data_IF_005266688241
#
_entry.id   IF_005266688241
#
_cell.length_a   1.000
_cell.length_b   1.000
_cell.length_c   1.000
_cell.angle_alpha   90.00
_cell.angle_beta   90.00
_cell.angle_gamma   90.00
#
_symmetry.space_group_name_H-M   'P 1'
#
loop_
_entity.id
_entity.type
_entity.pdbx_description
1 polymer ?
#
# COMPACT_ATOMS: atom_id res chain seq x y z
N UNK A 1 -9.20 -2.08 9.03
CA UNK A 1 -8.29 -1.99 9.72
C UNK A 1 -8.50 -1.49 11.29
N UNK A 2 -8.14 -2.13 11.94
CA UNK A 2 -8.23 -1.24 13.68
C UNK A 2 -6.96 -1.33 13.87
N UNK A 3 -6.30 -0.20 13.70
CA UNK A 3 -5.22 0.32 14.42
C UNK A 3 -4.30 0.49 15.17
N UNK A 4 -5.67 0.17 16.71
CA UNK A 4 -5.09 -0.25 17.92
C UNK A 4 -5.17 -1.18 18.14
N UNK A 5 -5.42 -2.66 17.54
CA UNK A 5 -4.64 -3.83 17.39
C UNK A 5 -3.07 -4.16 17.41
N UNK A 6 -2.78 -2.89 16.79
CA UNK A 6 -1.30 -3.36 16.46
C UNK A 6 -0.74 -2.39 18.15
N UNK A 7 -1.02 -2.24 18.56
CA UNK A 7 -0.35 -1.41 19.95
C UNK A 7 -0.39 0.56 19.39
N UNK A 8 0.22 1.20 20.86
CA UNK A 8 -0.40 2.14 21.14
C UNK A 8 0.98 3.31 19.77
N UNK A 9 1.88 2.47 19.66
CA UNK A 9 3.14 3.25 18.99
C UNK A 9 2.56 3.33 17.44
N UNK A 10 2.06 2.10 16.76
CA UNK A 10 1.50 2.15 15.24
C UNK A 10 0.37 2.98 15.36
N UNK A 11 -0.17 2.87 16.30
CA UNK A 11 -1.52 3.52 16.14
C UNK A 11 -1.46 5.14 16.04
N UNK A 12 -0.73 5.58 16.54
CA UNK A 12 -0.56 6.72 16.98
C UNK A 12 0.32 7.64 15.34
N UNK A 13 0.84 6.62 14.80
CA UNK A 13 1.51 6.75 13.29
C UNK A 13 0.27 6.54 12.36
N UNK A 14 -0.75 5.55 12.66
CA UNK A 14 -1.47 5.26 11.50
C UNK A 14 -3.27 6.03 11.98
N UNK A 15 -3.12 6.40 12.96
CA UNK A 15 -4.84 7.20 13.08
C UNK A 15 -4.22 8.54 13.08
N UNK A 16 -5.45 9.72 12.66
CA UNK A 16 -6.44 9.39 11.79
C UNK A 16 -6.07 8.92 10.51
N UNK A 17 -6.89 8.21 10.41
CA UNK A 17 -6.44 7.68 8.35
C UNK A 17 -6.68 8.51 7.86
N UNK A 18 -5.89 7.93 6.59
CA UNK A 18 -5.51 8.61 5.68
C UNK A 18 -5.77 8.21 4.27
N UNK A 19 -6.48 8.72 3.43
CA UNK A 19 -7.12 9.25 1.95
C UNK A 19 -5.41 9.01 0.76
N UNK A 20 -4.48 8.07 0.89
CA UNK A 20 -3.39 8.49 -0.01
C UNK A 20 -3.67 9.15 -1.37
N UNK A 21 -3.16 9.78 -2.07
CA UNK A 21 -3.05 10.23 -3.82
C UNK A 21 -2.52 9.00 -4.25
N UNK A 22 -2.82 8.84 -5.44
CA UNK A 22 -2.70 8.07 -6.31
C UNK A 22 -1.57 8.10 -6.62
N UNK A 23 -0.80 9.51 -7.01
CA UNK A 23 0.55 9.99 -7.47
C UNK A 23 1.60 10.20 -6.27
N UNK A 24 2.84 10.34 -6.07
CA UNK A 24 3.37 10.56 -5.25
C UNK A 24 3.15 11.53 -4.01
N UNK A 25 2.30 12.24 -4.21
CA UNK A 25 2.20 13.14 -3.48
C UNK A 25 2.99 13.88 -2.13
N UNK A 26 2.80 14.21 -0.74
CA UNK A 26 3.93 14.95 -0.09
C UNK A 26 4.21 14.33 0.76
N UNK A 27 5.74 13.93 0.98
CA UNK A 27 6.34 13.03 2.39
C UNK A 27 5.48 13.93 3.88
N UNK A 28 4.64 13.28 4.94
CA UNK A 28 4.46 14.07 5.54
C UNK A 28 5.36 14.01 6.52
N UNK A 29 6.23 15.35 6.58
CA UNK A 29 7.36 15.36 7.27
C UNK A 29 7.11 15.31 8.56
N UNK A 30 6.04 16.04 9.25
CA UNK A 30 5.90 15.80 10.80
C UNK A 30 5.48 14.40 11.52
N UNK A 31 5.60 13.39 11.21
CA UNK A 31 5.76 11.81 11.15
C UNK A 31 7.15 11.54 10.87
N UNK A 32 7.94 11.59 10.18
CA UNK A 32 9.35 11.44 9.83
C UNK A 32 9.69 10.74 11.23
N UNK A 33 10.04 11.40 12.26
CA UNK A 33 10.38 11.04 13.56
C UNK A 33 9.62 9.72 14.09
N UNK A 34 8.51 10.12 14.22
CA UNK A 34 8.14 8.96 14.62
C UNK A 34 8.06 7.52 13.63
N UNK A 35 7.85 7.74 12.80
CA UNK A 35 8.41 6.28 11.36
C UNK A 35 8.87 5.66 11.89
N UNK A 36 10.66 6.52 11.85
CA UNK A 36 11.67 5.85 12.40
C UNK A 36 11.85 5.13 13.52
N UNK A 37 11.36 5.93 14.82
CA UNK A 37 11.41 5.35 15.89
C UNK A 37 10.53 3.59 16.08
N UNK A 38 9.72 3.43 15.15
CA UNK A 38 9.04 2.31 15.30
C UNK A 38 10.17 1.24 14.67
N UNK A 39 9.56 0.20 15.66
CA UNK A 39 10.71 -1.27 15.65
C UNK A 39 9.58 -2.02 15.02
N UNK A 40 9.75 -2.25 14.09
CA UNK A 40 8.66 -3.07 13.07
C UNK A 40 9.32 -4.25 12.24
N UNK A 41 9.48 -5.30 11.66
CA UNK A 41 9.89 -6.16 10.54
C UNK A 41 10.11 -5.04 8.97
N UNK A 42 10.90 -5.09 8.23
CA UNK A 42 11.22 -4.16 7.40
C UNK A 42 9.87 -4.69 6.48
N UNK A 43 9.01 -5.38 6.35
CA UNK A 43 8.24 -5.61 5.24
C UNK A 43 6.79 -4.63 5.96
N UNK A 44 6.64 -4.61 7.32
CA UNK A 44 5.46 -3.42 7.76
C UNK A 44 6.35 -2.15 7.33
N UNK A 45 7.51 -2.02 8.07
CA UNK A 45 8.14 -0.68 7.35
C UNK A 45 8.20 -0.38 6.35
N UNK A 46 8.21 -0.70 5.16
CA UNK A 46 8.23 -0.46 3.95
C UNK A 46 6.29 0.30 3.70
N UNK A 47 5.65 -0.62 4.39
CA UNK A 47 4.23 0.06 4.26
C UNK A 47 3.93 1.21 4.87
N UNK A 48 4.26 1.47 6.04
CA UNK A 48 4.33 2.41 6.81
C UNK A 48 4.93 3.89 6.54
N UNK A 49 5.97 3.81 5.68
CA UNK A 49 6.49 5.13 5.19
C UNK A 49 6.00 5.44 3.29
N UNK A 50 5.22 3.79 2.91
CA UNK A 50 4.15 4.31 1.71
C UNK A 50 2.92 5.27 2.11
N UNK A 51 2.04 4.94 3.30
CA UNK A 51 1.16 5.63 4.03
C UNK A 51 1.49 6.51 4.19
N UNK A 52 2.60 7.40 4.54
CA UNK A 52 2.94 8.58 4.57
C UNK A 52 3.94 9.28 2.97
N UNK A 53 3.46 8.54 2.29
CA UNK A 53 4.18 9.74 1.07
C UNK A 53 5.45 9.50 1.06
N UNK A 54 6.34 8.52 1.85
CA UNK A 54 7.82 8.78 1.85
C UNK A 54 8.25 7.47 0.66
N UNK A 55 8.22 7.59 -0.46
CA UNK A 55 8.44 6.82 -1.44
C UNK A 55 9.78 6.39 -1.19
N UNK A 56 10.41 6.97 -1.67
CA UNK A 56 12.10 6.63 -1.79
C UNK A 56 12.32 5.79 -0.22
N UNK A 57 12.12 5.93 0.83
CA UNK A 57 12.33 5.33 1.98
C UNK A 57 11.42 3.78 2.00
N UNK A 58 10.53 3.84 1.68
CA UNK A 58 9.57 2.31 1.20
C UNK A 58 10.51 1.73 0.14
N UNK A 59 10.39 2.47 -0.86
CA UNK A 59 11.17 2.22 -2.12
C UNK A 59 12.80 1.43 -1.57
N UNK A 60 13.64 1.59 -0.74
CA UNK A 60 14.97 2.06 -0.37
C UNK A 60 14.51 0.32 0.48
N UNK A 61 13.10 0.05 0.91
CA UNK A 61 13.49 -1.29 2.16
C UNK A 61 13.05 -2.58 1.14
N UNK A 62 12.22 -1.99 0.17
CA UNK A 62 11.00 -3.38 -0.54
C UNK A 62 12.15 -3.76 -1.41
N UNK A 63 13.39 -2.52 -2.11
CA UNK A 63 14.26 -3.35 -2.91
C UNK A 63 14.99 -3.98 -2.69
N UNK A 64 15.08 -4.84 -1.18
CA UNK A 64 16.14 -5.65 -0.45
C UNK A 64 15.00 -6.80 0.17
N UNK A 65 14.04 -6.69 -0.28
CA UNK A 65 13.31 -7.74 0.44
C UNK A 65 13.06 -8.49 -0.97
N UNK A 66 13.38 -10.06 -0.87
CA UNK A 66 13.83 -10.73 -1.98
C UNK A 66 12.49 -11.86 -2.00
N UNK A 67 11.25 -11.73 -1.50
CA UNK A 67 9.80 -12.47 -1.48
C UNK A 67 9.44 -11.61 -2.38
N UNK A 68 8.08 -12.60 -2.08
CA UNK A 68 6.55 -11.87 -2.87
C UNK A 68 6.08 -10.43 -2.37
N UNK A 69 6.22 -10.71 -0.97
CA UNK A 69 5.92 -9.36 -0.02
C UNK A 69 6.68 -8.26 -0.08
N UNK A 70 8.17 -8.15 -0.63
CA UNK A 70 8.51 -7.48 -1.21
C UNK A 70 8.72 -6.84 -2.75
N UNK A 71 8.25 -7.66 -3.14
CA UNK A 71 7.72 -7.30 -4.31
C UNK A 71 6.53 -6.43 -4.56
N UNK A 72 5.63 -7.06 -3.65
CA UNK A 72 4.01 -6.23 -3.75
C UNK A 72 4.21 -4.88 -3.16
N UNK A 73 5.23 -4.70 -2.15
CA UNK A 73 5.20 -3.32 -1.61
C UNK A 73 5.87 -2.38 -2.86
N UNK A 74 6.74 -2.97 -3.74
CA UNK A 74 7.25 -2.51 -4.63
C UNK A 74 6.40 -2.35 -6.12
N UNK A 75 5.77 -2.58 -5.96
CA UNK A 75 4.91 -2.26 -7.06
C UNK A 75 3.90 -0.78 -6.64
N UNK A 76 3.60 -1.70 -5.33
CA UNK A 76 2.79 -0.41 -5.06
C UNK A 76 3.33 1.32 -5.55
N UNK A 77 4.65 1.04 -4.81
CA UNK A 77 4.93 2.32 -4.99
C UNK A 77 5.38 2.73 -5.91
N UNK A 78 5.91 1.79 -7.31
CA UNK A 78 5.91 2.56 -8.64
C UNK A 78 4.83 2.90 -9.55
N UNK A 79 3.73 2.49 -8.86
CA UNK A 79 2.22 2.42 -9.24
C UNK A 79 1.94 4.03 -9.15
N UNK A 80 2.70 4.80 -8.04
CA UNK A 80 2.27 6.19 -7.25
C UNK A 80 3.22 7.03 -7.67
N UNK A 81 4.58 6.52 -8.25
CA UNK A 81 5.55 7.11 -8.92
C UNK A 81 5.22 8.18 -10.32
N UNK A 82 4.67 8.18 -10.93
CA UNK A 82 3.43 7.01 -11.57
C UNK A 82 4.08 6.20 -12.33
N UNK A 83 4.84 5.41 -12.62
CA UNK A 83 5.68 3.98 -13.08
C UNK A 83 4.83 2.68 -13.68
N UNK A 84 3.82 2.93 -14.53
CA UNK A 84 3.25 1.67 -15.05
C UNK A 84 3.53 0.18 -15.09
N UNK A 85 4.48 0.65 -16.16
CA UNK A 85 5.67 -0.50 -16.26
C UNK A 85 6.27 -1.52 -15.28
N UNK A 86 6.91 -0.68 -14.52
CA UNK A 86 7.69 -1.31 -13.30
C UNK A 86 6.85 -1.33 -12.24
N UNK A 87 5.69 -1.04 -12.05
CA UNK A 87 4.27 -1.87 -11.44
C UNK A 87 4.10 -2.92 -11.93
N UNK A 88 3.82 -2.62 -13.08
CA UNK A 88 3.39 -4.22 -13.68
C UNK A 88 4.30 -5.27 -13.19
N UNK A 89 5.69 -5.01 -13.71
CA UNK A 89 7.01 -5.94 -13.25
C UNK A 89 6.95 -6.62 -12.22
N UNK A 90 6.65 -5.53 -11.11
CA UNK A 90 6.63 -6.25 -9.82
C UNK A 90 5.43 -6.69 -9.71
N UNK A 91 4.45 -6.79 -9.63
CA UNK A 91 3.44 -7.33 -9.50
C UNK A 91 3.59 -8.88 -9.73
N UNK A 92 4.03 -8.90 -11.42
CA UNK A 92 4.49 -10.22 -11.65
C UNK A 92 5.39 -10.98 -10.99
N UNK A 93 6.24 -10.19 -10.22
CA UNK A 93 6.89 -11.14 -9.29
C UNK A 93 7.07 -11.65 -8.45
N UNK A 94 5.44 -10.54 -7.63
CA UNK A 94 4.67 -10.93 -6.41
C UNK A 94 3.55 -12.02 -6.82
N UNK A 95 3.08 -11.84 -7.73
CA UNK A 95 2.82 -13.58 -8.48
C UNK A 95 1.12 -13.33 -7.51
N UNK A 96 1.07 -14.56 -7.38
CA UNK A 96 -0.62 -14.75 -6.71
C UNK A 96 -0.17 -14.59 -5.40
N UNK A 97 -0.52 -13.56 -4.67
CA UNK A 97 -0.36 -12.93 -3.07
C UNK A 97 -1.90 -14.02 -2.60
N UNK A 98 -2.08 -13.91 -1.80
CA UNK A 98 -3.22 -14.60 -0.74
C UNK A 98 -4.17 -13.20 -0.43
N UNK A 99 -3.70 -11.65 -0.18
CA UNK A 99 -4.45 -10.51 -0.24
C UNK A 99 -5.09 -10.41 -1.30
N UNK A 100 -4.60 -11.10 -2.79
CA UNK A 100 -5.72 -10.37 -4.19
C UNK A 100 -7.08 -11.01 -3.72
N UNK A 101 -7.10 -12.51 -3.21
CA UNK A 101 -8.43 -12.64 -3.62
C UNK A 101 -9.43 -12.09 -2.48
N UNK A 102 -8.96 -11.82 -1.42
CA UNK A 102 -9.29 -11.06 0.01
C UNK A 102 -9.91 -9.55 -0.70
N UNK A 103 -8.90 -8.78 -1.60
CA UNK A 103 -9.37 -7.55 -2.06
C UNK A 103 -10.46 -7.94 -3.24
N UNK A 104 -10.18 -8.79 -4.00
CA UNK A 104 -11.47 -8.91 -4.68
C UNK A 104 -12.88 -9.38 -4.67
N UNK A 105 -12.93 -9.67 -3.14
CA UNK A 105 -13.91 -9.97 -2.44
C UNK A 105 -14.42 -9.22 -1.80
N UNK A 106 -13.90 -8.16 -1.05
CA UNK A 106 -14.22 -6.58 -1.11
C UNK A 106 -13.88 -5.51 -1.45
N UNK A 107 -13.54 -5.83 -2.81
CA UNK A 107 -13.80 -4.68 -3.70
C UNK A 107 -15.16 -4.35 -4.27
N UNK A 108 -16.27 -4.98 -4.12
CA UNK A 108 -17.28 -4.95 -4.41
C UNK A 108 -18.57 -3.49 -3.74
N UNK A 109 -18.11 -3.84 -2.40
CA UNK A 109 -18.61 -3.30 -1.44
C UNK A 109 -18.34 -1.74 -1.89
N UNK A 110 -16.94 -1.28 -2.45
CA UNK A 110 -16.50 0.41 -2.81
C UNK A 110 -17.20 0.48 -4.46
N UNK A 111 -17.89 -0.34 -5.08
CA UNK A 111 -18.25 0.13 -6.19
C UNK A 111 -17.36 -1.17 -7.31
N UNK A 112 -16.44 -1.45 -6.94
CA UNK A 112 -15.29 -1.80 -8.12
C UNK A 112 -15.19 -3.44 -8.38
N UNK A 113 -15.09 -3.66 -9.46
CA UNK A 113 -14.92 -5.10 -9.84
C UNK A 113 -13.16 -5.01 -10.10
N UNK A 114 -12.73 -5.47 -8.69
CA UNK A 114 -11.43 -6.28 -8.75
C UNK A 114 -10.75 -7.58 -9.67
N UNK A 115 -10.10 -7.02 -11.03
CA UNK A 115 -9.65 -8.28 -11.66
C UNK A 115 -8.49 -8.85 -11.98
N UNK A 116 -7.61 -8.20 -10.96
CA UNK A 116 -5.84 -8.24 -10.74
C UNK A 116 -5.46 -6.83 -10.49
N UNK A 117 -4.21 -7.21 -10.62
CA UNK A 117 -3.20 -5.89 -10.18
C UNK A 117 -2.92 -5.07 -11.65
N UNK A 118 -2.73 -6.08 -12.40
CA UNK A 118 -2.64 -5.21 -13.44
C UNK A 118 -3.46 -4.30 -14.35
N UNK A 119 -5.06 -4.64 -13.87
CA UNK A 119 -6.28 -3.59 -14.34
C UNK A 119 -5.72 -2.57 -13.32
N UNK A 120 -5.75 -2.84 -12.36
CA UNK A 120 -6.11 -2.12 -11.35
C UNK A 120 -5.23 -0.33 -11.56
N UNK A 121 -3.53 -0.94 -11.89
CA UNK A 121 -2.60 -0.52 -12.32
C UNK A 121 -3.11 0.80 -13.53
N UNK A 122 -3.65 0.17 -14.56
CA UNK A 122 -4.50 0.70 -15.18
C UNK A 122 -5.75 1.82 -15.00
N UNK A 123 -6.28 1.42 -14.54
CA UNK A 123 -7.42 2.01 -13.39
C UNK A 123 -6.95 3.02 -13.07
N UNK A 124 -5.94 3.10 -12.17
CA UNK A 124 -4.82 3.93 -11.60
C UNK A 124 -4.69 5.45 -12.48
N UNK A 125 -4.06 4.57 -13.78
CA UNK A 125 -3.30 6.01 -14.47
C UNK A 125 -4.42 6.07 -15.65
N UNK A 126 -5.36 5.58 -15.53
CA UNK A 126 -6.99 6.09 -15.74
C UNK A 126 -7.40 7.50 -15.68
N UNK A 127 -7.59 7.56 -14.11
CA UNK A 127 -8.37 8.07 -13.12
C UNK A 127 -7.77 8.97 -12.68
N UNK A 128 -6.21 8.87 -12.32
CA UNK A 128 -5.34 9.86 -11.91
C UNK A 128 -5.74 11.68 -12.19
N UNK A 129 -5.78 12.56 -11.20
CA UNK A 129 -5.91 13.47 -11.40
C UNK A 129 -7.53 14.29 -12.13
N UNK A 130 -7.98 13.41 -12.22
CA UNK A 130 -9.13 13.82 -12.66
C UNK A 130 -10.31 14.41 -12.26
N UNK A 131 -10.31 14.33 -10.94
CA UNK A 131 -11.29 14.92 -9.10
C UNK A 131 -12.36 14.03 -10.27
N UNK A 132 -12.76 12.61 -10.50
CA UNK A 132 -14.30 12.50 -10.09
C UNK A 132 -14.59 11.12 -9.23
N UNK A 133 -15.55 10.86 -9.14
CA UNK A 133 -15.90 9.69 -8.13
C UNK A 133 -15.13 8.45 -8.45
N UNK A 134 -14.55 8.34 -10.17
CA UNK A 134 -13.93 6.99 -10.43
C UNK A 134 -12.28 6.90 -9.27
N UNK A 135 -11.77 8.04 -9.79
CA UNK A 135 -10.96 8.67 -9.04
C UNK A 135 -10.92 8.44 -7.63
N UNK A 136 -11.76 8.85 -6.53
CA UNK A 136 -12.11 8.65 -5.04
C UNK A 136 -12.03 6.83 -4.96
N UNK A 137 -12.92 6.18 -5.96
CA UNK A 137 -13.03 4.84 -5.76
C UNK A 137 -11.59 4.15 -5.95
N UNK A 138 -11.07 4.85 -6.87
CA UNK A 138 -9.11 4.01 -6.75
C UNK A 138 -8.37 4.22 -5.74
N UNK A 139 -8.80 5.58 -4.92
CA UNK A 139 -8.36 6.04 -3.58
C UNK A 139 -8.64 4.67 -2.78
N UNK A 140 -10.21 4.70 -2.89
CA UNK A 140 -10.46 4.00 -1.46
C UNK A 140 -9.78 2.53 -1.57
N UNK A 141 -10.02 1.92 -3.11
CA UNK A 141 -9.92 0.64 -3.57
C UNK A 141 -7.83 0.85 -2.75
N UNK A 142 -7.12 1.70 -2.93
CA UNK A 142 -5.51 1.41 -2.80
C UNK A 142 -5.76 1.84 -0.93
N UNK A 143 -6.55 2.23 -0.71
CA UNK A 143 -6.37 2.54 0.78
C UNK A 143 -6.71 0.81 1.26
N UNK A 144 -7.90 -0.23 1.13
CA UNK A 144 -8.42 -1.12 1.05
C UNK A 144 -7.17 -1.92 1.19
N UNK A 145 -6.76 -2.09 -0.36
CA UNK A 145 -5.71 -3.15 -0.33
C UNK A 145 -3.85 -2.90 0.16
N UNK A 146 -3.56 -1.36 0.92
CA UNK A 146 -2.91 -1.37 1.76
C UNK A 146 -3.09 -1.97 3.21
N UNK A 147 -4.59 -2.07 3.43
CA UNK A 147 -4.73 -2.24 4.92
C UNK A 147 -4.55 -4.15 5.17
N UNK A 148 -5.18 -4.55 3.91
CA UNK A 148 -5.27 -5.67 3.82
C UNK A 148 -3.33 -6.24 3.89
N UNK A 149 -3.19 -6.09 2.90
CA UNK A 149 -1.20 -6.13 2.61
C UNK A 149 -0.87 -5.98 4.21
N UNK A 150 -0.93 -4.77 4.80
CA UNK A 150 -0.10 -4.15 6.18
C UNK A 150 -1.06 -5.21 6.94
N UNK A 151 -1.89 -5.85 7.58
CA UNK A 151 -2.24 -6.60 8.45
C UNK A 151 -1.34 -7.66 8.05
N UNK A 152 -2.10 -8.51 6.77
CA UNK A 152 -1.29 -9.77 6.04
C UNK A 152 0.66 -9.34 6.88
N UNK A 153 0.89 -8.69 6.22
CA UNK A 153 3.10 -8.40 6.84
C UNK A 153 2.51 -8.52 8.62
N UNK A 154 1.55 -7.85 9.50
CA UNK A 154 1.95 -7.88 10.27
C UNK A 154 1.52 -9.13 11.26
N UNK A 155 1.07 -9.71 11.02
CA UNK A 155 -0.20 -10.99 11.30
C UNK A 155 1.40 -11.87 10.93
N UNK A 156 1.71 -11.88 9.99
CA UNK A 156 2.69 -12.95 9.83
C UNK A 156 4.22 -12.76 10.19
N UNK A 157 4.59 -11.48 10.50
CA UNK A 157 6.10 -11.18 11.48
C UNK A 157 5.56 -11.59 13.04
N UNK A 158 3.65 -11.43 13.70
CA UNK A 158 3.78 -12.33 14.66
C UNK A 158 3.74 -13.62 14.97
N UNK A 159 3.67 -14.23 13.90
CA UNK A 159 3.46 -16.00 13.99
C UNK A 159 4.75 -16.36 14.32
N UNK A 160 6.01 -15.86 13.66
CA UNK A 160 6.99 -16.45 14.07
C UNK A 160 7.53 -16.44 15.97
#
# INVERSE_FOLDING_TARGET
MNAHEYGSELAAVLLPERLMELGPGSPNEPMRAKIAALKLPPACMAGVWLYHDFLDESHTISQELDDATGAYWHAMMHRREPDAANSKYWFQKAGEHPVLKLLAEKASELGYEYTGPFDFVDFCEHVRGVDTSEEEIARRMQLLEWELFFDHCHQSSQGE
#
